data_IF_555142341243
#
_entry.id   IF_555142341243
#
_cell.length_a   1.000
_cell.length_b   1.000
_cell.length_c   1.000
_cell.angle_alpha   90.00
_cell.angle_beta   90.00
_cell.angle_gamma   90.00
#
_symmetry.space_group_name_H-M   'P 1'
#
loop_
_entity.id
_entity.type
_entity.pdbx_description
1 polymer ?
#
# COMPACT_ATOMS: atom_id res chain seq x y z
N UNK A 1 15.14 19.99 10.20
CA UNK A 1 14.60 20.76 9.37
C UNK A 1 13.17 20.69 8.07
N UNK A 2 13.29 19.24 7.34
CA UNK A 2 12.61 19.00 6.63
C UNK A 2 11.51 18.33 7.03
N UNK A 3 11.32 17.73 8.36
CA UNK A 3 10.08 16.89 8.78
C UNK A 3 9.64 18.52 9.26
N UNK A 4 9.91 19.89 10.11
CA UNK A 4 9.38 21.31 10.40
C UNK A 4 8.17 21.29 8.89
N UNK A 5 8.98 21.42 7.97
CA UNK A 5 8.45 21.96 6.87
C UNK A 5 7.20 20.96 6.12
N UNK A 6 7.42 19.80 6.38
CA UNK A 6 6.56 18.35 6.00
C UNK A 6 5.40 18.27 6.95
N UNK A 7 5.94 19.18 8.39
CA UNK A 7 4.54 18.85 9.04
C UNK A 7 3.24 20.46 9.15
N UNK A 8 4.06 21.69 8.83
CA UNK A 8 3.65 22.86 8.07
C UNK A 8 2.71 22.44 6.38
N UNK A 9 2.87 22.29 5.88
CA UNK A 9 2.64 21.85 4.70
C UNK A 9 1.56 20.78 4.63
N UNK A 10 1.26 19.17 5.68
CA UNK A 10 0.34 18.73 5.58
C UNK A 10 -0.36 19.34 6.56
N UNK A 11 -0.42 20.00 7.52
CA UNK A 11 -1.44 21.20 8.15
C UNK A 11 -2.20 21.97 7.07
N UNK A 12 -1.48 22.26 6.39
CA UNK A 12 -2.17 23.28 5.27
C UNK A 12 -2.94 22.06 4.43
N UNK A 13 -2.38 20.87 3.96
CA UNK A 13 -2.98 20.18 3.30
C UNK A 13 -4.78 19.92 3.81
N UNK A 14 -4.50 19.18 5.17
CA UNK A 14 -5.83 18.60 6.16
C UNK A 14 -6.47 20.08 6.33
N UNK A 15 -6.28 21.18 6.90
CA UNK A 15 -7.12 22.53 6.85
C UNK A 15 -7.81 22.52 5.57
N UNK A 16 -7.68 22.81 4.38
CA UNK A 16 -8.51 23.06 3.00
C UNK A 16 -8.75 21.95 2.72
N UNK A 17 -8.50 20.34 3.21
CA UNK A 17 -9.01 19.00 2.84
C UNK A 17 -8.36 18.69 1.36
N UNK A 18 -7.33 19.64 0.99
CA UNK A 18 -6.61 19.20 -0.36
C UNK A 18 -6.34 17.56 -1.05
N UNK A 19 -6.05 16.95 0.28
CA UNK A 19 -5.37 15.31 -0.24
C UNK A 19 -6.65 14.27 -0.76
N UNK A 20 -6.50 13.65 -1.51
CA UNK A 20 -7.83 12.93 -2.44
C UNK A 20 -8.10 12.21 -0.85
N UNK A 21 -9.30 11.38 -1.27
CA UNK A 21 -9.62 9.83 -0.93
C UNK A 21 -8.79 9.13 -0.98
N UNK A 22 -8.63 9.16 -2.62
CA UNK A 22 -8.12 7.96 -3.64
C UNK A 22 -6.66 7.78 -2.89
N UNK A 23 -5.92 8.42 -2.46
CA UNK A 23 -4.38 8.74 -2.12
C UNK A 23 -4.41 8.18 -0.77
N UNK A 24 -4.06 6.84 -0.32
CA UNK A 24 -4.13 7.09 0.97
C UNK A 24 -2.13 6.81 1.69
N UNK A 25 -1.35 6.82 0.58
CA UNK A 25 -0.23 6.79 0.99
C UNK A 25 0.39 8.42 2.03
N UNK A 26 1.27 8.45 2.99
CA UNK A 26 1.44 9.71 3.75
C UNK A 26 0.00 10.51 4.27
N UNK A 27 -0.92 9.54 4.49
CA UNK A 27 -2.35 10.05 4.73
C UNK A 27 -2.40 10.22 6.27
N UNK A 28 -2.54 11.17 7.47
CA UNK A 28 -2.70 10.94 9.00
C UNK A 28 -4.32 10.15 8.87
N UNK A 29 -4.45 9.39 9.81
CA UNK A 29 -5.42 8.99 10.18
C UNK A 29 -6.15 8.19 9.60
N UNK A 30 -5.02 7.20 8.39
CA UNK A 30 -5.51 6.25 7.83
C UNK A 30 -4.66 5.03 8.12
N UNK A 31 -5.41 4.00 7.77
CA UNK A 31 -4.71 2.59 7.81
C UNK A 31 -4.12 2.57 6.94
N UNK A 32 -3.69 3.24 5.42
CA UNK A 32 -2.78 3.13 4.80
C UNK A 32 -3.19 2.44 3.70
N UNK A 33 -2.21 1.08 3.12
CA UNK A 33 -2.29 -0.09 2.48
C UNK A 33 -3.48 -0.64 2.66
N UNK A 34 -4.36 -0.89 4.56
CA UNK A 34 -5.25 -1.86 4.29
C UNK A 34 -6.69 -1.00 3.80
N UNK A 35 -6.18 -0.14 3.77
CA UNK A 35 -7.47 1.20 3.30
C UNK A 35 -7.69 0.35 2.23
N UNK A 36 -7.15 0.64 1.18
CA UNK A 36 -6.78 0.24 -0.04
C UNK A 36 -6.99 -0.85 -0.24
N UNK A 37 -6.18 -2.02 0.54
CA UNK A 37 -6.78 -3.42 0.41
C UNK A 37 -8.56 -4.05 0.17
N UNK A 38 -9.30 -3.33 1.50
CA UNK A 38 -10.40 -3.22 1.86
C UNK A 38 -11.20 -2.69 0.60
N UNK A 39 -11.00 -1.15 0.26
CA UNK A 39 -11.85 -0.55 -1.11
C UNK A 39 -11.86 -1.47 -2.15
N UNK A 40 -10.60 -2.27 -2.54
CA UNK A 40 -10.54 -3.05 -3.26
C UNK A 40 -11.11 -4.07 -3.34
N UNK A 41 -10.64 -4.80 -2.17
CA UNK A 41 -11.51 -6.35 -2.33
C UNK A 41 -13.57 -6.06 -1.74
N UNK A 42 -13.65 -4.70 -1.44
CA UNK A 42 -15.18 -4.50 -1.60
C UNK A 42 -15.16 -4.25 -2.83
N UNK A 43 -14.69 -3.84 -3.81
CA UNK A 43 -15.19 -3.50 -5.36
C UNK A 43 -14.77 -4.86 -6.02
N UNK A 44 -13.82 -5.54 -5.72
CA UNK A 44 -13.76 -7.36 -6.81
C UNK A 44 -15.13 -8.12 -6.08
N UNK A 45 -15.68 -8.28 -4.61
CA UNK A 45 -16.55 -9.07 -4.18
C UNK A 45 -18.20 -8.45 -4.92
N UNK A 46 -18.01 -7.19 -4.54
CA UNK A 46 -19.05 -6.85 -4.95
C UNK A 46 -19.67 -6.58 -6.59
N UNK A 47 -18.26 -6.64 -7.48
CA UNK A 47 -18.52 -7.07 -9.15
C UNK A 47 -19.09 -8.53 -9.04
N UNK A 48 -18.08 -9.57 -8.43
CA UNK A 48 -18.40 -10.74 -8.38
C UNK A 48 -20.43 -11.20 -7.70
N UNK A 49 -20.41 -10.44 -6.62
CA UNK A 49 -21.51 -10.72 -6.26
C UNK A 49 -23.31 -10.31 -7.02
N UNK A 50 -22.68 -9.06 -7.69
CA UNK A 50 -23.92 -8.53 -8.32
C UNK A 50 -23.61 -9.36 -9.74
N UNK A 51 -22.49 -10.03 -10.48
CA UNK A 51 -22.18 -10.73 -11.48
C UNK A 51 -22.55 -9.08 -12.29
N UNK A 52 -21.77 -8.36 -12.05
CA UNK A 52 -21.28 -7.04 -12.87
C UNK A 52 -19.59 -7.04 -13.65
N UNK A 53 -19.60 -6.37 -14.61
CA UNK A 53 -18.49 -5.93 -15.57
C UNK A 53 -17.75 -5.39 -14.72
N UNK A 54 -16.56 -5.68 -14.67
CA UNK A 54 -15.36 -4.93 -13.90
C UNK A 54 -14.04 -5.20 -14.97
N UNK A 55 -13.31 -4.38 -15.11
CA UNK A 55 -12.02 -4.13 -15.59
C UNK A 55 -10.98 -3.15 -14.67
N UNK A 56 -9.78 -4.13 -14.65
CA UNK A 56 -8.84 -3.43 -14.01
C UNK A 56 -7.53 -3.13 -14.36
N UNK A 57 -6.78 -2.19 -13.91
CA UNK A 57 -5.77 -2.01 -14.44
C UNK A 57 -4.52 -2.27 -13.02
N UNK A 58 -3.42 -2.28 -12.93
CA UNK A 58 -2.21 -2.12 -12.01
C UNK A 58 -1.09 -1.49 -12.93
N UNK A 59 -0.97 -0.16 -12.25
CA UNK A 59 -0.16 0.64 -13.29
C UNK A 59 1.24 0.69 -12.00
N UNK A 60 2.45 0.41 -12.39
CA UNK A 60 3.43 0.79 -11.61
C UNK A 60 4.30 1.58 -12.57
N UNK A 61 5.06 2.54 -11.78
CA UNK A 61 5.90 3.34 -12.45
C UNK A 61 7.68 3.09 -12.33
N UNK A 62 8.28 3.20 -13.70
CA UNK A 62 9.21 3.37 -13.26
C UNK A 62 10.19 4.23 -12.60
N UNK A 63 11.14 3.90 -11.20
CA UNK A 63 11.52 4.92 -10.48
C UNK A 63 10.92 6.57 -10.33
N UNK A 64 9.67 5.82 -9.58
CA UNK A 64 8.71 6.85 -9.40
C UNK A 64 9.41 7.92 -8.61
N UNK A 65 10.13 7.63 -7.55
CA UNK A 65 10.36 8.77 -6.67
C UNK A 65 11.92 9.54 -7.75
N UNK A 66 12.30 9.09 -8.05
CA UNK A 66 13.48 9.13 -8.78
C UNK A 66 13.59 10.25 -10.29
N UNK A 67 12.02 9.93 -10.95
CA UNK A 67 11.69 10.61 -11.96
C UNK A 67 10.95 11.95 -11.87
N UNK A 68 10.48 12.32 -10.63
CA UNK A 68 9.63 13.53 -10.91
C UNK A 68 10.14 14.74 -10.76
N UNK A 69 10.03 15.39 -11.59
CA UNK A 69 10.55 16.71 -12.05
C UNK A 69 10.98 17.90 -10.89
N UNK A 70 11.35 18.51 -10.13
CA UNK A 70 11.38 19.68 -9.64
C UNK A 70 10.98 20.83 -9.93
N UNK A 71 10.02 21.21 -11.30
CA UNK A 71 9.44 22.04 -11.95
C UNK A 71 8.26 22.03 -11.64
N UNK A 72 7.88 20.11 -12.09
CA UNK A 72 6.60 20.01 -11.53
C UNK A 72 5.75 19.95 -9.92
N UNK A 73 6.91 19.41 -9.29
CA UNK A 73 6.81 19.81 -7.43
C UNK A 73 6.10 21.65 -7.13
N UNK A 74 7.05 22.23 -8.00
CA UNK A 74 7.00 23.66 -7.70
C UNK A 74 5.45 24.27 -8.40
N UNK A 75 5.29 23.75 -9.06
CA UNK A 75 3.63 23.82 -9.98
C UNK A 75 2.26 23.54 -9.14
N UNK A 76 2.54 22.26 -8.33
CA UNK A 76 1.48 21.49 -7.72
C UNK A 76 1.79 22.23 -6.66
N UNK A 77 3.14 22.57 -5.67
CA UNK A 77 2.84 23.52 -4.31
C UNK A 77 2.09 25.06 -4.77
N UNK A 78 2.12 25.23 -5.48
CA UNK A 78 1.77 26.62 -6.10
C UNK A 78 0.20 26.45 -5.92
N UNK A 79 -0.30 25.27 -7.05
CA UNK A 79 -1.72 24.69 -7.16
C UNK A 79 -2.51 24.65 -5.74
N UNK A 80 -2.13 23.70 -4.96
CA UNK A 80 -2.41 23.33 -3.51
C UNK A 80 -2.22 24.87 -2.68
N UNK A 81 -1.82 26.19 -3.03
CA UNK A 81 -1.36 27.34 -2.29
C UNK A 81 -0.65 27.06 -1.25
N UNK A 82 0.13 26.24 -1.01
CA UNK A 82 1.95 26.23 -0.35
C UNK A 82 2.18 27.99 0.32
N UNK A 83 2.25 28.62 1.08
CA UNK A 83 2.94 29.46 1.52
C UNK A 83 3.90 30.19 0.48
N UNK A 84 4.05 31.12 0.38
CA UNK A 84 5.06 31.97 -0.43
C UNK A 84 6.29 31.61 -0.29
N UNK A 85 6.38 31.89 0.99
CA UNK A 85 8.18 31.88 1.60
C UNK A 85 8.59 30.13 1.70
N UNK A 86 7.54 29.11 1.90
CA UNK A 86 7.76 27.51 1.92
C UNK A 86 8.37 27.18 0.54
N UNK A 87 7.19 27.85 -0.42
CA UNK A 87 7.81 27.42 -2.15
C UNK A 87 9.13 28.04 -2.62
N UNK A 88 9.61 29.07 -1.77
CA UNK A 88 10.30 29.67 -2.58
C UNK A 88 11.46 29.16 -1.49
N UNK A 89 11.47 28.89 -0.49
CA UNK A 89 12.47 27.68 0.38
C UNK A 89 12.91 26.37 -0.27
N UNK A 90 11.72 25.92 -1.08
CA UNK A 90 11.92 24.27 -1.45
C UNK A 90 12.38 24.97 -3.01
N UNK A 91 12.05 26.01 -3.80
CA UNK A 91 13.16 26.02 -4.87
C UNK A 91 14.51 26.34 -4.56
N UNK A 92 14.65 26.97 -3.88
CA UNK A 92 16.10 27.21 -3.99
C UNK A 92 16.72 26.21 -3.37
N UNK A 93 16.59 25.60 -1.99
CA UNK A 93 17.31 23.65 -1.76
C UNK A 93 16.76 23.16 -2.96
N UNK A 94 15.81 23.05 -3.56
CA UNK A 94 15.81 21.74 -4.87
C UNK A 94 17.47 22.37 -6.28
N UNK A 95 17.09 23.50 -6.58
CA UNK A 95 18.17 24.40 -7.03
C UNK A 95 19.40 23.93 -6.91
N UNK A 96 20.03 23.92 -5.49
CA UNK A 96 21.19 23.32 -5.18
C UNK A 96 21.61 21.86 -5.03
N UNK A 97 20.21 21.19 -4.93
CA UNK A 97 20.41 19.97 -4.80
C UNK A 97 21.69 19.19 -5.62
N UNK A 98 22.60 18.63 -4.91
CA UNK A 98 23.80 18.01 -6.14
C UNK A 98 24.33 16.80 -5.74
N UNK A 99 24.76 15.49 -6.57
CA UNK A 99 25.29 14.29 -5.80
C UNK A 99 26.86 14.42 -6.11
N UNK A 100 27.50 13.57 -5.33
CA UNK A 100 29.42 13.76 -5.72
C UNK A 100 29.44 12.24 -5.80
N UNK A 101 29.95 12.72 -7.05
CA UNK A 101 30.48 11.13 -7.89
C UNK A 101 32.15 10.88 -7.18
N UNK A 102 32.39 9.52 -6.66
CA UNK A 102 33.72 9.31 -5.96
C UNK A 102 33.98 8.16 -6.69
N UNK A 103 35.69 7.76 -6.60
CA UNK A 103 36.37 7.03 -7.35
C UNK A 103 37.43 6.65 -6.37
N UNK A 104 37.67 5.28 -5.49
CA UNK A 104 38.42 5.67 -4.50
C UNK A 104 38.54 5.86 -3.62
N UNK A 105 37.36 6.85 -3.18
CA UNK A 105 37.34 7.73 -2.19
C UNK A 105 37.77 9.19 -2.67
N UNK A 106 38.31 9.57 -4.03
CA UNK A 106 38.73 10.35 -4.26
C UNK A 106 37.53 11.15 -5.10
N UNK A 107 36.72 12.60 -4.68
CA UNK A 107 36.00 13.02 -5.30
C UNK A 107 36.18 13.66 -6.71
N UNK A 108 35.52 13.33 -7.75
CA UNK A 108 35.76 13.40 -9.28
C UNK A 108 35.08 14.48 -9.69
N UNK A 109 33.85 14.39 -9.18
CA UNK A 109 32.75 15.93 -9.86
C UNK A 109 31.65 15.85 -9.07
N UNK A 110 30.69 16.69 -9.22
CA UNK A 110 29.50 17.29 -8.53
C UNK A 110 28.23 16.87 -9.94
N UNK A 111 27.20 16.21 -9.56
CA UNK A 111 26.12 16.21 -10.70
C UNK A 111 25.42 17.09 -10.32
N UNK A 112 24.34 18.55 -10.44
CA UNK A 112 23.21 18.86 -10.25
C UNK A 112 22.00 17.65 -10.46
N UNK A 113 20.85 17.72 -9.01
CA UNK A 113 19.82 16.71 -9.29
C UNK A 113 18.76 17.52 -9.33
N UNK A 114 18.23 17.29 -11.14
CA UNK A 114 17.03 18.16 -11.41
C UNK A 114 16.01 17.67 -11.51
N UNK A 115 15.75 16.49 -10.91
CA UNK A 115 14.57 15.35 -10.96
C UNK A 115 15.00 14.47 -9.75
N UNK A 116 13.64 14.07 -9.72
CA UNK A 116 13.68 12.91 -8.32
C UNK A 116 13.82 13.80 -6.82
N UNK A 117 13.43 13.00 -6.13
CA UNK A 117 13.37 13.67 -4.38
C UNK A 117 14.02 11.87 -3.45
N UNK A 118 14.62 12.37 -2.62
CA UNK A 118 15.61 11.45 -1.94
C UNK A 118 14.61 10.52 -1.25
N UNK A 119 14.89 9.31 -1.12
CA UNK A 119 14.70 8.19 -0.53
C UNK A 119 14.69 8.31 0.81
N UNK A 120 13.87 8.19 2.09
CA UNK A 120 14.48 8.49 3.32
C UNK A 120 14.09 9.74 4.00
N UNK A 121 14.10 10.89 3.06
CA UNK A 121 13.80 11.91 3.74
C UNK A 121 12.42 12.40 4.34
N UNK A 122 12.22 12.82 5.09
CA UNK A 122 10.57 13.05 5.81
C UNK A 122 9.48 13.83 5.00
N UNK A 123 9.99 14.44 4.36
CA UNK A 123 9.30 15.58 3.29
C UNK A 123 9.16 15.18 1.88
N UNK A 124 9.66 14.40 1.40
CA UNK A 124 10.03 13.42 0.06
C UNK A 124 8.48 13.13 -0.48
N UNK A 125 7.95 11.46 0.25
CA UNK A 125 6.67 11.13 0.76
C UNK A 125 5.63 11.79 0.43
N UNK A 126 5.53 13.26 1.12
CA UNK A 126 4.88 14.32 0.94
C UNK A 126 4.60 15.15 -0.73
N UNK A 127 6.09 15.14 -0.97
CA UNK A 127 5.97 16.09 -2.37
C UNK A 127 5.56 15.30 -3.23
N UNK A 128 6.10 13.85 -2.92
CA UNK A 128 5.48 12.97 -4.59
C UNK A 128 3.72 13.03 -4.10
N UNK A 129 2.93 12.80 -2.73
CA UNK A 129 1.40 12.92 -2.99
C UNK A 129 1.10 13.96 -3.27
N UNK A 130 1.75 15.28 -3.06
CA UNK A 130 1.17 16.81 -3.35
C UNK A 130 1.30 16.91 -5.26
N UNK A 131 2.29 15.77 -6.16
CA UNK A 131 2.36 15.70 -7.28
C UNK A 131 1.65 15.43 -8.31
N UNK A 132 1.27 14.21 -7.48
CA UNK A 132 -0.06 13.24 -8.13
C UNK A 132 -1.78 13.57 -7.76
N UNK A 133 -1.74 14.71 -7.00
CA UNK A 133 -3.40 15.34 -6.93
C UNK A 133 -3.76 16.04 -7.88
N UNK A 134 -2.80 16.81 -8.84
CA UNK A 134 -3.73 16.80 -10.47
C UNK A 134 -3.88 15.76 -10.90
N UNK A 135 -3.52 14.82 -11.26
CA UNK A 135 -3.81 13.58 -11.41
C UNK A 135 -5.10 12.73 -11.22
N UNK A 136 -5.64 12.69 -9.71
CA UNK A 136 -6.63 12.48 -9.14
C UNK A 136 -7.60 13.52 -9.70
N UNK A 137 -7.43 14.25 -9.83
CA UNK A 137 -8.73 15.49 -9.90
C UNK A 137 -9.18 15.28 -11.05
N UNK A 138 -7.64 15.10 -12.30
CA UNK A 138 -8.69 14.67 -14.01
C UNK A 138 -9.07 13.42 -13.59
N UNK A 139 -8.54 11.87 -13.13
CA UNK A 139 -9.76 11.37 -13.38
C UNK A 139 -10.96 11.05 -12.56
N UNK A 140 -11.29 11.67 -11.49
CA UNK A 140 -12.47 12.45 -11.49
C UNK A 140 -13.23 12.77 -12.30
N UNK A 141 -12.76 14.19 -12.92
CA UNK A 141 -13.25 14.57 -13.41
C UNK A 141 -14.18 13.85 -15.01
N UNK A 142 -13.13 12.61 -14.96
CA UNK A 142 -13.70 11.64 -16.58
C UNK A 142 -14.84 11.46 -16.36
N UNK A 143 -15.68 11.55 -14.67
CA UNK A 143 -16.87 10.49 -14.75
C UNK A 143 -16.91 9.11 -15.20
N UNK A 144 -16.07 8.69 -15.54
CA UNK A 144 -15.40 7.24 -15.15
C UNK A 144 -15.23 6.67 -14.12
N UNK A 145 -15.33 4.80 -14.05
CA UNK A 145 -15.32 4.65 -13.02
C UNK A 145 -16.03 3.49 -12.47
N UNK A 146 -15.95 2.67 -11.82
CA UNK A 146 -16.61 1.08 -11.07
C UNK A 146 -17.95 1.91 -10.27
N UNK A 147 -19.09 1.54 -10.07
CA UNK A 147 -20.02 1.91 -8.97
C UNK A 147 -20.37 1.27 -8.52
N UNK A 148 -20.54 0.48 -7.18
CA UNK A 148 -20.70 -0.82 -6.44
C UNK A 148 -22.75 -0.80 -5.94
N UNK A 149 -23.44 0.65 -5.87
CA UNK A 149 -24.45 1.01 -5.97
C UNK A 149 -25.28 1.54 -6.64
N UNK A 150 -26.11 1.95 -7.25
CA UNK A 150 -26.81 3.00 -8.30
C UNK A 150 -26.47 4.93 -7.28
N UNK A 151 -26.60 4.64 -6.22
CA UNK A 151 -26.18 5.97 -5.16
C UNK A 151 -25.19 6.17 -4.97
N UNK A 152 -24.09 4.71 -4.85
CA UNK A 152 -22.52 5.27 -4.42
C UNK A 152 -21.75 5.74 -5.80
N UNK A 153 -20.56 6.63 -5.20
CA UNK A 153 -19.79 7.47 -5.93
C UNK A 153 -19.13 6.45 -6.90
N UNK A 154 -18.87 6.73 -8.04
CA UNK A 154 -18.00 6.02 -9.24
C UNK A 154 -16.31 5.96 -8.19
N UNK A 155 -16.03 5.19 -8.03
CA UNK A 155 -14.29 4.61 -8.29
C UNK A 155 -13.53 4.48 -9.52
N UNK A 156 -12.98 5.63 -9.65
CA UNK A 156 -11.58 5.75 -11.25
C UNK A 156 -10.80 4.73 -10.82
N UNK A 157 -10.25 4.99 -9.71
CA UNK A 157 -8.79 4.62 -8.93
C UNK A 157 -8.60 4.85 -7.60
N UNK A 158 -7.66 3.85 -7.26
CA UNK A 158 -6.99 3.77 -5.93
C UNK A 158 -5.70 4.12 -6.17
N UNK A 159 -4.98 5.20 -5.42
CA UNK A 159 -3.79 5.39 -5.24
C UNK A 159 -3.02 5.52 -3.74
N UNK A 160 -1.74 4.28 -3.18
CA UNK A 160 -1.31 4.71 -2.77
C UNK A 160 0.82 4.70 -3.41
N UNK A 161 1.03 5.87 -2.87
CA UNK A 161 1.77 6.50 -3.09
C UNK A 161 1.70 6.59 -4.62
N UNK A 162 2.94 5.75 -5.39
CA UNK A 162 2.88 5.45 -7.07
C UNK A 162 2.64 4.27 -7.41
N UNK A 163 1.81 3.25 -6.03
CA UNK A 163 1.01 1.94 -6.44
C UNK A 163 -0.30 2.67 -7.03
N UNK A 164 -0.70 2.48 -8.27
CA UNK A 164 -1.95 2.65 -8.91
C UNK A 164 -2.92 1.69 -9.27
N UNK A 165 -4.12 1.64 -8.83
CA UNK A 165 -4.90 0.60 -9.32
C UNK A 165 -6.51 1.34 -10.20
N UNK A 166 -6.57 0.77 -11.45
CA UNK A 166 -7.82 1.72 -12.04
C UNK A 166 -8.91 0.58 -12.13
N UNK A 167 -10.12 1.18 -12.45
CA UNK A 167 -11.11 0.75 -12.40
C UNK A 167 -12.52 1.04 -13.95
N UNK A 168 -12.80 -0.01 -14.24
CA UNK A 168 -13.55 0.68 -15.56
C UNK A 168 -14.72 -0.36 -15.71
N UNK A 169 -16.02 -0.04 -15.66
CA UNK A 169 -17.36 -1.11 -16.30
C UNK A 169 -17.25 -1.61 -17.15
N UNK A 170 -16.08 -1.17 -17.94
CA UNK A 170 -16.00 -1.74 -19.83
C UNK A 170 -14.47 -1.36 -19.93
N UNK A 171 -13.99 -2.82 -21.00
CA UNK A 171 -12.67 -2.04 -21.94
C UNK A 171 -12.52 -1.24 -22.50
N UNK A 172 -13.74 -0.24 -22.99
CA UNK A 172 -13.31 1.49 -23.53
C UNK A 172 -13.32 2.44 -21.78
N UNK A 173 -13.71 2.38 -20.93
CA UNK A 173 -13.58 2.52 -20.03
C UNK A 173 -12.01 2.62 -19.42
N UNK A 174 -11.47 1.48 -19.41
CA UNK A 174 -10.65 1.19 -18.57
C UNK A 174 -9.35 1.54 -19.50
N UNK A 175 -9.62 1.62 -21.03
CA UNK A 175 -9.21 2.35 -21.89
C UNK A 175 -8.67 3.84 -21.80
N UNK A 176 -9.96 4.59 -21.51
CA UNK A 176 -9.85 5.79 -21.44
C UNK A 176 -9.01 6.16 -20.40
N UNK A 177 -9.24 5.58 -19.07
CA UNK A 177 -8.63 5.91 -17.87
C UNK A 177 -7.08 5.75 -17.86
N UNK A 178 -6.45 4.96 -18.37
CA UNK A 178 -5.79 4.37 -18.78
C UNK A 178 -4.64 5.67 -19.83
N UNK A 179 -5.02 6.01 -20.75
CA UNK A 179 -4.73 6.91 -21.67
C UNK A 179 -4.57 7.94 -20.89
N UNK A 180 -5.61 8.98 -20.07
CA UNK A 180 -5.56 9.80 -19.26
C UNK A 180 -4.36 9.56 -18.46
N UNK A 181 -4.18 8.66 -17.62
CA UNK A 181 -2.79 8.65 -16.60
C UNK A 181 -1.55 8.74 -17.70
N UNK A 182 -1.76 8.10 -18.65
CA UNK A 182 -0.40 7.96 -19.95
C UNK A 182 -0.10 9.28 -20.40
N UNK A 183 -1.08 10.49 -20.68
CA UNK A 183 -1.01 11.25 -21.02
C UNK A 183 -0.41 12.35 -19.71
N UNK A 184 -0.85 11.88 -19.02
CA UNK A 184 -0.32 12.78 -17.82
C UNK A 184 1.10 13.01 -17.41
N UNK A 185 1.56 10.88 -17.30
CA UNK A 185 2.62 10.70 -16.87
C UNK A 185 3.95 11.54 -17.74
N UNK A 186 3.32 11.22 -18.91
CA UNK A 186 4.49 11.66 -20.22
C UNK A 186 4.61 12.78 -19.97
N UNK A 187 3.95 13.96 -20.06
CA UNK A 187 3.68 15.30 -19.58
C UNK A 187 4.48 15.81 -18.33
N UNK A 188 4.90 15.32 -17.48
CA UNK A 188 5.45 15.28 -16.37
C UNK A 188 7.03 14.58 -16.22
N UNK A 189 7.23 13.51 -17.44
CA UNK A 189 8.29 12.95 -18.08
C UNK A 189 8.62 11.83 -16.88
N UNK A 190 7.02 10.97 -16.12
CA UNK A 190 7.03 9.46 -15.73
C UNK A 190 6.91 8.59 -16.86
N UNK A 191 7.23 7.77 -16.39
CA UNK A 191 7.18 6.17 -17.51
C UNK A 191 6.74 4.76 -16.96
N UNK A 192 5.35 3.97 -17.16
CA UNK A 192 4.54 3.05 -16.74
C UNK A 192 6.27 2.08 -17.04
N UNK A 193 6.06 0.73 -15.98
CA UNK A 193 7.25 0.01 -15.55
C UNK A 193 6.26 -1.34 -16.08
N UNK A 194 6.22 -1.43 -17.79
CA UNK A 194 5.11 -2.22 -18.64
C UNK A 194 5.50 -3.77 -18.00
N UNK A 195 6.39 -4.54 -17.76
CA UNK A 195 6.83 -5.37 -17.00
C UNK A 195 6.19 -5.73 -15.92
N UNK A 196 5.51 -4.41 -15.21
CA UNK A 196 4.98 -4.96 -13.57
C UNK A 196 3.09 -4.45 -13.47
N UNK A 197 3.66 -3.81 -14.96
CA UNK A 197 1.64 -3.32 -14.94
C UNK A 197 0.66 -4.93 -15.28
N UNK A 198 -0.32 -4.72 -14.93
CA UNK A 198 -1.01 -5.76 -15.48
C UNK A 198 -2.66 -5.30 -15.35
N UNK A 199 -3.17 -5.98 -16.28
CA UNK A 199 -5.04 -5.87 -16.79
C UNK A 199 -5.72 -7.20 -16.42
N UNK A 200 -6.91 -7.11 -16.09
CA UNK A 200 -7.53 -8.01 -15.70
C UNK A 200 -9.35 -7.38 -16.07
N UNK A 201 -9.59 -8.42 -16.69
CA UNK A 201 -11.43 -8.35 -16.90
C UNK A 201 -11.65 -9.27 -16.22
N UNK A 202 -13.09 -8.64 -15.79
CA UNK A 202 -14.43 -9.82 -15.21
C UNK A 202 -15.57 -9.26 -15.84
N UNK A 203 -16.06 -10.11 -16.39
CA UNK A 203 -17.20 -10.73 -17.07
C UNK A 203 -18.28 -11.03 -16.27
N UNK A 204 -18.89 -10.60 -15.77
CA UNK A 204 -20.43 -10.79 -14.92
C UNK A 204 -19.77 -11.56 -13.70
N UNK A 205 -18.99 -10.84 -12.93
CA UNK A 205 -18.39 -11.26 -11.80
C UNK A 205 -17.35 -12.20 -12.06
N UNK A 206 -16.80 -13.07 -13.14
CA UNK A 206 -16.18 -14.46 -13.80
C UNK A 206 -15.01 -13.83 -14.15
N UNK A 207 -13.46 -13.89 -13.97
CA UNK A 207 -12.56 -13.81 -13.91
C UNK A 207 -12.10 -14.17 -16.01
N UNK A 208 -11.86 -13.64 -16.92
CA UNK A 208 -12.07 -13.92 -18.16
C UNK A 208 -10.87 -13.79 -18.47
N UNK A 209 -9.90 -14.54 -19.77
CA UNK A 209 -9.04 -14.36 -20.20
C UNK A 209 -9.07 -13.11 -21.19
N UNK A 210 -7.60 -12.14 -21.44
CA UNK A 210 -8.01 -10.89 -22.00
C UNK A 210 -6.52 -11.04 -22.61
N UNK A 211 -5.67 -10.52 -23.84
CA UNK A 211 -4.61 -10.56 -24.36
C UNK A 211 -3.86 -9.13 -23.51
N UNK A 212 -4.84 -8.29 -22.94
CA UNK A 212 -4.51 -6.62 -22.31
C UNK A 212 -4.42 -5.88 -23.19
N UNK A 213 -4.04 -4.70 -22.27
CA UNK A 213 -4.81 -3.50 -23.58
C UNK A 213 -3.48 -2.78 -24.14
N UNK A 214 -4.14 -2.63 -25.30
CA UNK A 214 -2.66 -1.69 -26.07
C UNK A 214 -3.10 0.09 -26.12
N UNK A 215 -2.26 0.55 -25.30
CA UNK A 215 -2.12 1.95 -25.30
C UNK A 215 -2.14 2.90 -26.81
N UNK A 216 -2.01 3.97 -27.33
CA UNK A 216 -2.16 4.88 -28.01
C UNK A 216 -0.85 4.90 -28.50
N UNK A 217 0.17 4.50 -27.77
CA UNK A 217 1.99 4.65 -27.83
C UNK A 217 2.48 3.43 -28.71
N UNK A 218 1.58 2.40 -29.16
CA UNK A 218 1.83 0.61 -29.41
C UNK A 218 2.38 0.09 -28.03
N UNK A 219 2.47 0.78 -27.01
CA UNK A 219 3.08 -0.43 -25.98
C UNK A 219 1.31 -1.19 -25.57
N UNK A 220 1.61 -2.23 -25.11
CA UNK A 220 0.79 -2.95 -24.33
C UNK A 220 0.96 -3.53 -23.17
N UNK A 221 -0.02 -3.40 -22.50
CA UNK A 221 -0.19 -3.84 -20.82
C UNK A 221 -0.92 -5.12 -21.17
N UNK A 222 0.08 -6.10 -20.27
CA UNK A 222 -0.34 -7.78 -20.29
C UNK A 222 -1.60 -7.76 -19.34
N UNK A 223 -2.71 -9.03 -20.06
CA UNK A 223 -3.68 -9.54 -19.44
C UNK A 223 -3.53 -10.28 -18.36
N UNK A 224 -3.78 -10.45 -17.15
CA UNK A 224 -3.65 -11.39 -16.35
C UNK A 224 -4.41 -12.82 -16.69
N UNK A 225 -3.86 -13.82 -17.07
CA UNK A 225 -4.25 -15.38 -17.56
C UNK A 225 -5.14 -15.52 -15.73
N UNK A 226 -6.06 -16.96 -16.43
CA UNK A 226 -6.98 -17.18 -14.97
C UNK A 226 -5.96 -17.53 -14.14
N UNK A 227 -4.98 -18.23 -14.24
CA UNK A 227 -3.83 -19.26 -13.23
C UNK A 227 -2.98 -17.98 -12.71
N UNK A 228 -2.58 -17.14 -13.19
CA UNK A 228 -2.16 -15.63 -12.67
C UNK A 228 -2.82 -14.65 -11.53
N UNK A 229 -1.10 -14.29 -10.39
CA UNK A 229 -1.95 -13.48 -10.00
C UNK A 229 -1.17 -11.79 -9.91
N UNK A 230 -1.74 -10.80 -9.46
CA UNK A 230 -0.96 -10.04 -9.26
C UNK A 230 -0.68 -9.28 -7.72
N UNK A 231 0.75 -9.20 -7.51
CA UNK A 231 1.07 -8.66 -5.99
C UNK A 231 0.94 -7.26 -5.57
N UNK A 232 -0.62 -6.93 -5.30
CA UNK A 232 -0.66 -5.38 -4.78
C UNK A 232 -0.55 -5.15 -3.74
N UNK A 233 0.08 -4.04 -3.15
CA UNK A 233 0.16 -3.67 -1.82
C UNK A 233 0.55 -5.27 -0.88
N UNK A 234 1.38 -5.87 -1.42
CA UNK A 234 1.58 -7.24 -0.54
C UNK A 234 1.16 -8.38 -0.64
N UNK A 235 0.13 -8.34 -1.17
CA UNK A 235 -1.33 -9.41 -1.07
C UNK A 235 -1.36 -9.57 -2.19
N UNK A 236 -1.36 -11.15 -2.84
CA UNK A 236 -1.72 -11.53 -3.87
C UNK A 236 -3.20 -11.48 -4.22
N UNK A 237 -3.51 -11.37 -5.79
CA UNK A 237 -4.86 -11.11 -5.83
C UNK A 237 -4.71 -11.47 -7.35
N UNK A 238 -6.14 -11.54 -7.95
CA UNK A 238 -6.82 -11.80 -9.55
C UNK A 238 -8.44 -11.25 -9.32
N UNK A 239 -9.12 -11.94 -9.45
CA UNK A 239 -10.79 -11.78 -8.88
C UNK A 239 -11.31 -11.60 -7.70
N UNK A 240 -10.56 -12.19 -6.80
CA UNK A 240 -10.16 -11.78 -5.79
C UNK A 240 -8.89 -12.08 -4.86
N UNK A 241 -8.96 -12.03 -3.20
CA UNK A 241 -7.57 -12.10 -2.73
C UNK A 241 -7.31 -13.55 -3.00
N UNK A 242 -6.01 -13.91 -3.27
CA UNK A 242 -5.50 -16.24 -3.61
C UNK A 242 -5.57 -15.70 -1.97
N UNK A 243 -5.97 -16.22 -0.85
CA UNK A 243 -6.05 -16.52 0.14
C UNK A 243 -5.47 -18.00 0.80
N UNK A 244 -5.40 -18.81 0.42
CA UNK A 244 -4.73 -20.24 0.04
C UNK A 244 -3.18 -19.42 0.60
N UNK A 245 -2.96 -18.79 -1.28
CA UNK A 245 -1.65 -18.54 -1.62
C UNK A 245 -0.61 -17.19 -0.45
N UNK A 246 -1.80 -16.64 0.27
CA UNK A 246 -0.82 -15.68 1.01
C UNK A 246 -1.26 -16.05 2.07
N UNK A 247 -1.61 -16.92 2.89
CA UNK A 247 -1.96 -17.82 3.91
C UNK A 247 -0.25 -18.70 4.04
N UNK A 248 0.21 -19.41 3.05
CA UNK A 248 0.84 -20.07 3.19
C UNK A 248 2.25 -19.52 2.89
N UNK A 249 2.23 -18.21 2.13
CA UNK A 249 3.54 -16.95 1.95
C UNK A 249 3.50 -16.44 3.50
N UNK A 250 2.48 -15.85 4.25
CA UNK A 250 2.85 -15.50 5.35
C UNK A 250 2.92 -16.44 6.45
N UNK A 251 2.44 -17.46 6.39
CA UNK A 251 2.72 -18.41 7.68
C UNK A 251 4.32 -19.20 7.31
N UNK A 252 4.47 -18.94 5.90
CA UNK A 252 6.03 -19.56 5.99
C UNK A 252 7.09 -17.98 6.37
N UNK A 253 6.74 -16.93 5.87
CA UNK A 253 7.66 -15.93 6.39
C UNK A 253 7.99 -15.67 8.03
N UNK A 254 6.43 -15.60 8.57
CA UNK A 254 6.42 -15.70 10.04
C UNK A 254 7.18 -16.72 10.74
N UNK A 255 7.21 -17.91 9.93
CA UNK A 255 7.54 -19.10 10.93
C UNK A 255 9.19 -18.99 10.45
N UNK A 256 9.79 -18.52 9.62
CA UNK A 256 11.39 -18.13 9.24
C UNK A 256 11.52 -16.88 10.09
N UNK A 257 10.85 -15.87 10.30
CA UNK A 257 11.68 -14.90 11.17
C UNK A 257 11.37 -14.66 12.52
N UNK A 258 10.54 -16.00 12.83
CA UNK A 258 10.70 -17.00 14.64
C UNK A 258 11.48 -17.85 14.64
N UNK A 259 12.09 -18.53 14.10
CA UNK A 259 13.54 -19.08 13.47
C UNK A 259 15.11 -18.61 13.64
N UNK A 260 14.98 -17.03 12.19
CA UNK A 260 15.99 -16.57 12.43
C UNK A 260 16.35 -15.32 14.09
N UNK A 261 15.28 -14.97 14.85
CA UNK A 261 15.41 -14.64 16.12
C UNK A 261 15.76 -15.62 17.01
N UNK A 262 15.38 -17.12 17.12
CA UNK A 262 15.28 -18.19 17.92
C UNK A 262 17.18 -18.36 17.98
N UNK A 263 17.54 -18.63 16.50
CA UNK A 263 19.33 -18.49 16.30
C UNK A 263 20.04 -17.27 17.26
N UNK A 264 19.43 -16.06 17.43
CA UNK A 264 20.53 -15.52 17.44
C UNK A 264 20.35 -15.49 18.79
N UNK A 265 21.61 -14.98 19.43
CA UNK A 265 21.97 -14.73 20.89
C UNK A 265 21.61 -14.20 21.74
N UNK A 266 19.89 -13.88 21.50
CA UNK A 266 19.23 -12.80 22.54
C UNK A 266 18.53 -13.63 23.89
N UNK A 267 18.97 -12.47 24.91
CA UNK A 267 18.38 -13.33 26.35
C UNK A 267 17.10 -13.52 26.02
N UNK A 268 15.99 -13.83 26.50
CA UNK A 268 14.88 -14.10 26.44
C UNK A 268 13.77 -12.94 26.78
N UNK A 269 13.99 -12.08 27.12
CA UNK A 269 13.25 -10.87 27.45
C UNK A 269 13.65 -10.30 25.66
N UNK A 270 14.29 -9.85 25.34
CA UNK A 270 14.72 -9.56 24.03
C UNK A 270 13.98 -10.64 23.06
N UNK A 271 14.19 -11.65 22.94
CA UNK A 271 14.18 -12.77 22.03
C UNK A 271 12.29 -12.46 21.72
N UNK A 272 11.41 -12.58 22.71
CA UNK A 272 9.73 -12.12 22.90
C UNK A 272 9.52 -10.37 22.35
N UNK A 273 10.28 -10.10 22.62
CA UNK A 273 10.29 -8.53 22.22
C UNK A 273 10.55 -8.65 20.16
N UNK A 274 11.38 -9.14 20.49
CA UNK A 274 11.69 -9.22 18.77
C UNK A 274 10.64 -10.20 17.61
N UNK A 275 10.00 -11.10 18.78
CA UNK A 275 8.98 -11.85 17.55
C UNK A 275 7.66 -10.88 17.77
N UNK A 276 7.50 -10.09 19.21
CA UNK A 276 6.33 -9.37 18.83
C UNK A 276 6.44 -8.38 18.07
N UNK A 277 7.73 -7.71 17.67
CA UNK A 277 7.91 -6.55 16.76
C UNK A 277 8.47 -7.12 14.73
N UNK A 278 8.78 -7.71 14.75
CA UNK A 278 9.53 -8.81 13.52
C UNK A 278 8.52 -9.54 13.29
N UNK A 279 8.51 -10.57 13.67
CA UNK A 279 7.36 -11.25 13.17
C UNK A 279 5.93 -11.59 13.44
N UNK A 280 5.14 -11.32 14.49
CA UNK A 280 3.95 -10.71 14.56
C UNK A 280 3.51 -9.95 13.56
N UNK A 281 4.33 -9.34 13.25
CA UNK A 281 3.58 -8.08 12.37
C UNK A 281 2.89 -8.38 11.03
N UNK A 282 3.92 -9.79 10.45
CA UNK A 282 3.66 -10.38 9.68
C UNK A 282 2.27 -10.57 9.52
N UNK A 283 1.86 -11.28 10.10
CA UNK A 283 0.28 -12.13 10.59
C UNK A 283 -0.48 -10.85 10.57
N UNK A 284 -0.32 -9.77 11.46
CA UNK A 284 -1.01 -8.60 11.77
C UNK A 284 -1.17 -7.86 10.47
N UNK A 285 -0.58 -7.49 9.57
CA UNK A 285 -0.90 -6.98 8.23
C UNK A 285 -2.03 -7.56 7.54
N UNK A 286 -2.29 -8.98 7.41
CA UNK A 286 -3.39 -9.38 6.43
C UNK A 286 -4.20 -9.53 7.34
N UNK A 287 -5.10 -9.33 8.67
CA UNK A 287 -5.75 -9.41 9.39
C UNK A 287 -6.84 -8.79 8.94
N UNK A 288 -7.75 -8.82 8.81
CA UNK A 288 -9.24 -8.30 7.55
C UNK A 288 -8.61 -8.40 6.39
N UNK A 289 -8.41 -8.62 5.61
CA UNK A 289 -7.93 -8.72 4.44
C UNK A 289 -7.80 -10.37 3.99
N UNK A 290 -7.11 -11.10 4.73
CA UNK A 290 -7.07 -12.56 4.40
C UNK A 290 -8.24 -13.33 5.23
N UNK A 291 -8.50 -14.36 4.99
CA UNK A 291 -9.89 -14.77 5.66
C UNK A 291 -8.88 -16.33 6.59
N UNK A 292 -8.65 -15.67 7.81
CA UNK A 292 -8.29 -16.75 8.82
C UNK A 292 -8.98 -17.19 9.43
N UNK A 293 -8.48 -18.83 9.44
CA UNK A 293 -9.76 -19.61 10.44
C UNK A 293 -8.85 -19.66 11.92
N UNK A 294 -9.93 -19.78 12.88
CA UNK A 294 -9.03 -19.84 14.26
C UNK A 294 -8.07 -21.04 14.32
N UNK A 295 -8.60 -21.93 13.66
CA UNK A 295 -7.39 -23.89 13.83
C UNK A 295 -6.20 -23.16 12.99
N UNK A 296 -6.48 -22.26 11.84
CA UNK A 296 -5.17 -21.90 10.83
C UNK A 296 -4.24 -21.10 12.56
N UNK A 297 -4.49 -20.00 12.75
CA UNK A 297 -4.16 -19.05 13.80
C UNK A 297 -4.08 -19.74 14.85
N UNK A 298 -4.39 -20.74 15.73
CA UNK A 298 -3.77 -21.60 16.97
C UNK A 298 -3.30 -22.04 16.50
N UNK A 299 -3.09 -23.32 15.43
CA UNK A 299 -1.63 -23.78 14.64
C UNK A 299 -0.39 -22.73 14.85
N UNK A 300 -0.41 -21.37 14.19
CA UNK A 300 0.79 -20.74 13.92
C UNK A 300 1.02 -20.33 15.83
N UNK A 301 0.41 -19.91 16.91
CA UNK A 301 0.96 -20.18 18.16
C UNK A 301 1.23 -21.43 18.94
N UNK A 302 1.18 -22.92 18.03
CA UNK A 302 1.21 -24.35 18.54
C UNK A 302 2.85 -24.16 17.99
N UNK A 303 2.93 -23.77 16.41
CA UNK A 303 4.13 -23.75 15.83
C UNK A 303 5.35 -23.13 17.00
N UNK A 304 4.98 -22.05 16.50
CA UNK A 304 5.65 -21.01 17.67
C UNK A 304 6.22 -21.13 19.04
N UNK A 305 5.46 -21.77 19.54
CA UNK A 305 6.05 -22.76 21.60
C UNK A 305 6.88 -23.75 20.64
N UNK A 306 6.27 -24.27 19.88
CA UNK A 306 7.56 -25.82 19.66
C UNK A 306 8.96 -25.30 18.99
N UNK A 307 9.16 -23.97 18.02
CA UNK A 307 9.97 -23.27 17.89
C UNK A 307 10.47 -22.72 19.21
N UNK A 308 9.70 -22.58 19.76
CA UNK A 308 10.80 -21.97 21.21
C UNK A 308 11.35 -23.22 22.11
N UNK A 309 10.99 -24.51 22.35
CA UNK A 309 11.31 -25.44 23.00
C UNK A 309 12.35 -25.95 22.35
N UNK A 310 11.90 -26.35 20.94
CA UNK A 310 13.69 -26.86 20.48
C UNK A 310 14.71 -25.94 20.22
N UNK A 311 14.70 -24.60 20.87
CA UNK A 311 15.52 -24.17 20.68
C UNK A 311 15.85 -23.00 22.52
N UNK A 312 15.10 -24.30 23.04
CA UNK A 312 15.33 -23.95 24.81
C UNK A 312 15.26 -22.51 24.94
N UNK A 313 14.58 -21.63 24.73
CA UNK A 313 13.69 -20.20 25.03
C UNK A 313 12.43 -20.76 25.73
N UNK A 314 11.70 -22.02 25.88
CA UNK A 314 10.65 -22.43 26.38
C UNK A 314 10.94 -23.82 27.04
N UNK A 315 10.56 -24.35 28.37
CA UNK A 315 10.70 -25.27 28.88
C UNK A 315 9.54 -26.25 28.54
N UNK A 316 9.38 -27.79 28.18
CA UNK A 316 8.30 -28.35 27.26
C UNK A 316 7.20 -28.26 28.69
N UNK A 317 7.31 -28.01 29.49
CA UNK A 317 6.47 -28.19 30.54
C UNK A 317 5.90 -26.64 31.04
N UNK A 318 6.44 -25.45 30.70
CA UNK A 318 5.86 -24.62 31.49
C UNK A 318 4.71 -24.29 30.98
N UNK A 319 4.26 -23.32 32.07
CA UNK A 319 2.69 -23.11 31.79
C UNK A 319 2.87 -22.05 30.12
N UNK A 320 1.51 -22.67 29.38
CA UNK A 320 1.50 -21.86 28.15
C UNK A 320 0.36 -20.23 28.71
N UNK A 321 -0.16 -20.08 29.56
CA UNK A 321 -0.82 -18.86 29.56
C UNK A 321 0.15 -18.03 30.39
N UNK A 322 1.20 -18.18 31.16
CA UNK A 322 2.03 -17.35 31.37
C UNK A 322 2.89 -16.73 30.35
N UNK A 323 3.08 -17.75 29.27
CA UNK A 323 3.71 -17.11 28.08
C UNK A 323 2.90 -15.72 27.53
N UNK A 324 2.14 -15.56 27.55
CA UNK A 324 1.23 -14.54 26.75
C UNK A 324 0.69 -13.47 27.72
N UNK A 325 0.74 -13.89 28.94
CA UNK A 325 0.28 -12.71 30.09
C UNK A 325 1.34 -11.89 29.89
N UNK A 326 0.71 -10.39 29.80
CA UNK A 326 1.87 -9.68 30.39
C UNK A 326 3.02 -10.01 31.13
N UNK A 327 3.97 -8.43 30.74
CA UNK A 327 4.77 -8.56 32.00
C UNK A 327 4.74 -8.02 33.41
N UNK A 328 3.87 -7.02 33.33
CA UNK A 328 3.54 -6.51 34.94
C UNK A 328 2.95 -6.63 35.43
N UNK A 329 2.34 -8.41 35.15
CA UNK A 329 1.52 -9.55 36.29
C UNK A 329 2.50 -10.66 36.12
N UNK A 330 3.12 -10.96 35.58
CA UNK A 330 4.47 -12.14 35.87
C UNK A 330 4.54 -12.95 34.46
N UNK A 331 3.79 -12.82 33.67
CA UNK A 331 3.91 -13.22 32.43
C UNK A 331 5.23 -13.24 31.10
N UNK A 332 5.35 -13.47 30.34
CA UNK A 332 6.76 -13.41 29.39
C UNK A 332 5.97 -12.55 28.33
N UNK A 333 4.79 -11.98 27.76
CA UNK A 333 4.54 -11.47 26.65
C UNK A 333 4.62 -11.34 26.03
N UNK A 334 4.14 -12.18 25.43
CA UNK A 334 4.65 -12.85 23.56
C UNK A 334 2.92 -12.34 23.43
N UNK A 335 2.96 -11.82 22.19
CA UNK A 335 1.53 -11.93 21.84
C UNK A 335 1.17 -13.00 21.08
N UNK A 336 -0.38 -13.20 21.48
CA UNK A 336 -0.77 -14.41 20.77
C UNK A 336 -1.36 -14.14 19.22
N UNK A 337 -0.92 -15.49 18.44
CA UNK A 337 -1.70 -14.47 17.16
C UNK A 337 -2.67 -14.53 17.24
N UNK A 338 -3.71 -15.86 17.07
CA UNK A 338 -5.46 -15.85 17.64
C UNK A 338 -5.57 -14.57 17.97
N UNK A 339 -5.31 -13.98 19.15
CA UNK A 339 -5.88 -12.51 19.94
C UNK A 339 -5.37 -11.23 19.04
N UNK A 340 -3.89 -11.56 18.64
CA UNK A 340 -3.53 -10.32 17.43
C UNK A 340 -4.06 -10.35 16.51
N UNK A 341 -4.80 -11.07 15.57
CA UNK A 341 -5.63 -10.95 14.78
C UNK A 341 -7.28 -10.29 15.00
N UNK A 342 -7.93 -11.07 15.92
CA UNK A 342 -9.18 -10.92 16.50
C UNK A 342 -9.29 -9.37 17.08
N UNK A 343 -7.88 -8.90 17.78
CA UNK A 343 -8.09 -7.54 18.43
C UNK A 343 -8.02 -6.30 16.89
N UNK A 344 -7.43 -6.91 15.93
CA UNK A 344 -6.74 -6.38 14.60
C UNK A 344 -8.06 -5.98 13.74
N UNK A 345 -8.96 -7.22 13.61
CA UNK A 345 -10.02 -7.59 13.07
C UNK A 345 -10.75 -6.04 13.71
N UNK A 346 -11.30 -5.97 14.94
CA UNK A 346 -12.48 -5.28 16.22
C UNK A 346 -11.59 -4.41 15.81
N UNK A 347 -10.22 -3.74 16.28
CA UNK A 347 -9.77 -2.40 15.81
C UNK A 347 -10.29 -1.70 14.44
N UNK A 348 -10.16 -2.49 13.44
CA UNK A 348 -10.51 -2.13 12.00
C UNK A 348 -11.92 -2.26 11.87
N UNK A 349 -12.40 -2.68 12.35
CA UNK A 349 -14.45 -3.17 12.55
C UNK A 349 -14.45 -1.51 12.70
N UNK A 350 -14.08 -0.92 13.95
CA UNK A 350 -14.27 0.24 14.39
C UNK A 350 -13.86 1.26 14.01
N UNK A 351 -12.96 1.45 13.30
CA UNK A 351 -12.29 2.42 12.24
C UNK A 351 -13.05 2.68 11.24
N UNK A 352 -13.50 1.55 10.41
CA UNK A 352 -13.87 1.88 9.36
C UNK A 352 -15.27 2.26 9.65
N UNK A 353 -15.74 1.70 10.75
CA UNK A 353 -17.34 2.59 11.25
C UNK A 353 -17.65 3.58 11.62
N UNK A 354 -16.36 4.62 11.69
CA UNK A 354 -16.06 5.92 12.39
C UNK A 354 -15.86 6.20 11.65
N UNK A 355 -15.47 5.94 10.07
CA UNK A 355 -14.73 6.74 9.08
C UNK A 355 -15.75 7.67 8.58
N UNK A 356 -15.16 8.87 8.13
CA UNK A 356 -16.05 9.89 6.84
C UNK A 356 -15.81 9.71 5.61
N UNK A 357 -15.18 9.19 5.24
CA UNK A 357 -15.04 8.67 4.01
C UNK A 357 -15.55 7.47 2.86
N UNK A 358 -16.02 8.15 2.15
CA UNK A 358 -17.25 7.18 1.20
C UNK A 358 -17.31 5.93 1.16
N UNK A 359 -16.23 5.64 0.41
CA UNK A 359 -15.31 4.39 -0.27
C UNK A 359 -15.58 3.39 1.02
N UNK A 360 -14.82 3.64 2.27
CA UNK A 360 -14.77 2.97 3.45
C UNK A 360 -15.85 2.55 4.07
N UNK A 361 -17.20 3.81 3.55
CA UNK A 361 -18.35 3.26 4.41
C UNK A 361 -19.03 1.92 3.57
N UNK A 362 -18.62 2.35 2.37
CA UNK A 362 -19.52 1.38 1.75
C UNK A 362 -18.81 -0.05 2.14
N UNK A 363 -17.25 -0.10 2.70
CA UNK A 363 -16.97 -1.59 2.98
C UNK A 363 -17.87 -1.90 4.06
N UNK A 364 -18.40 -1.55 4.64
CA UNK A 364 -19.07 -1.96 5.68
C UNK A 364 -20.87 -3.00 5.40
N UNK A 365 -21.18 -2.11 4.27
CA UNK A 365 -21.90 -2.76 3.70
C UNK A 365 -22.29 -4.12 2.51
N UNK A 366 -20.93 -4.26 2.33
CA UNK A 366 -20.76 -5.78 1.54
C UNK A 366 -19.49 -6.76 2.12
#
# INVERSE_FOLDING_TARGET
MTAIIADAIQNHLYKYNLIPEEQKGNRRNSRGTKDQLLIDKMILRNSRRRKTNLHVAWIDYKKAFDSLPHSWIAKCLEIVGVSGNIRQFLRVAMASWKTVLTVNGQVLDYVHIRRGIFQGDSLSPLLYVIAMIPMTTILRQTGLGYQTSKSAAKISHLLYMDDLKLYGKSSNELESLLNTVRIFSTDISMEFGLEKCATLTIHKGKATHTEGLTLSNNNTIKGLSLEESYKYLGVQQAEDVKHRQVKKQTSAEYTNRVRKILKSKLNGGNTIQAINNWAVPVIRYTAGIVDWTIAELEDLDRKTRKLMTAHRTLHPQSDIDRLYLPRRIGGRGLLQIRQTVEEEIRNLSEYISSSTESALKEVITE
#
